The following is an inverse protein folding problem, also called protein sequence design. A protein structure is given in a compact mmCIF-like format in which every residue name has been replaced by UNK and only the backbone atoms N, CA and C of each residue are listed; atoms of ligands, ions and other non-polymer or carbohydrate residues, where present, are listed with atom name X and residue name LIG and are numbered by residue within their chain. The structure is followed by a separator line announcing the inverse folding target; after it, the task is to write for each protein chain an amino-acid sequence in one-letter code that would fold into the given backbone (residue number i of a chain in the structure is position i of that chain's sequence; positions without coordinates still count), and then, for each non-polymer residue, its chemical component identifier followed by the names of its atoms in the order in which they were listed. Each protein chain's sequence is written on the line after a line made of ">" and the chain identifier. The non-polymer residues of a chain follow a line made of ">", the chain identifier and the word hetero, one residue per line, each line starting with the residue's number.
data_IF_225382425133
#
_entry.id   IF_225382425133
#
_cell.length_a   1.000
_cell.length_b   1.000
_cell.length_c   1.000
_cell.angle_alpha   90.00
_cell.angle_beta   90.00
_cell.angle_gamma   90.00
#
_symmetry.space_group_name_H-M   'P 1'
#
loop_
_entity.id
_entity.type
_entity.pdbx_description
1 polymer ?
#
# COMPACT_ATOMS: atom_id res chain seq x y z
N UNK A 1 11.57 4.50 16.11
CA UNK A 1 9.92 4.14 16.45
C UNK A 1 9.69 4.47 15.39
N UNK A 2 9.16 3.73 14.04
CA UNK A 2 8.54 3.71 13.36
C UNK A 2 6.98 3.43 13.46
N UNK A 3 6.61 4.52 13.34
CA UNK A 3 4.97 4.89 13.41
C UNK A 3 4.29 4.26 12.11
N UNK A 4 4.37 3.24 11.88
CA UNK A 4 3.43 1.84 11.38
C UNK A 4 2.10 2.55 11.47
N UNK A 5 1.31 3.79 11.43
CA UNK A 5 -0.27 3.70 11.75
C UNK A 5 -0.82 3.14 11.07
N UNK A 6 -1.35 2.19 11.55
CA UNK A 6 -2.63 1.48 10.77
C UNK A 6 -3.71 2.73 10.47
N UNK A 7 -3.86 3.02 9.36
CA UNK A 7 -4.81 4.07 9.41
C UNK A 7 -6.54 3.01 9.16
N UNK A 8 -7.09 3.47 9.80
CA UNK A 8 -8.50 2.94 10.25
C UNK A 8 -8.48 2.15 8.62
N UNK A 9 -8.61 0.73 9.66
CA UNK A 9 -8.95 -0.53 8.56
C UNK A 9 -10.92 -1.08 8.60
N UNK A 10 -11.58 -0.28 8.60
CA UNK A 10 -13.13 -0.35 8.73
C UNK A 10 -13.70 -2.01 7.90
N UNK A 11 -13.97 -2.76 8.97
CA UNK A 11 -13.12 -4.04 9.09
C UNK A 11 -14.07 -4.95 7.82
N UNK A 12 -14.91 -4.78 7.26
CA UNK A 12 -15.76 -5.28 6.47
C UNK A 12 -16.18 -5.23 4.83
N UNK A 13 -16.02 -3.62 4.35
CA UNK A 13 -16.61 -3.16 3.21
C UNK A 13 -15.77 -2.61 2.20
N UNK A 14 -14.61 -2.28 2.90
CA UNK A 14 -13.51 -1.61 1.73
C UNK A 14 -12.47 -2.10 1.58
N UNK A 15 -12.37 -3.80 1.82
CA UNK A 15 -11.35 -4.54 1.28
C UNK A 15 -11.60 -5.09 -0.15
N UNK A 16 -12.92 -4.89 -0.32
CA UNK A 16 -13.20 -5.29 -2.13
C UNK A 16 -12.81 -3.96 -2.78
N UNK A 17 -13.08 -2.81 -2.30
CA UNK A 17 -12.72 -1.60 -2.91
C UNK A 17 -11.27 -1.16 -3.19
N UNK A 18 -10.36 -1.83 -2.19
CA UNK A 18 -9.22 -1.31 -2.05
C UNK A 18 -8.51 -2.67 -3.14
N UNK A 19 -9.19 -3.76 -2.97
CA UNK A 19 -8.61 -4.49 -3.75
C UNK A 19 -8.94 -3.98 -5.46
N UNK A 20 -9.75 -3.24 -5.76
CA UNK A 20 -10.70 -2.94 -6.89
C UNK A 20 -9.51 -1.66 -7.23
N UNK A 21 -9.02 -0.67 -6.58
CA UNK A 21 -8.09 0.43 -6.90
C UNK A 21 -6.76 -0.05 -6.78
N UNK A 22 -6.29 -1.01 -6.32
CA UNK A 22 -5.26 -1.43 -6.48
C UNK A 22 -5.51 -1.94 -7.92
N UNK A 23 -6.08 -3.24 -8.34
CA UNK A 23 -6.20 -3.59 -9.05
C UNK A 23 -6.20 -2.70 -10.72
N UNK A 24 -6.75 -2.12 -11.07
CA UNK A 24 -6.79 -0.49 -11.68
C UNK A 24 -5.60 0.49 -12.01
N UNK A 25 -4.89 0.40 -10.74
CA UNK A 25 -3.75 1.22 -10.48
C UNK A 25 -2.19 0.36 -10.95
N UNK A 26 -2.85 -0.88 -11.29
CA UNK A 26 -1.52 -2.13 -11.65
C UNK A 26 -0.18 -1.60 -10.92
N UNK A 27 0.06 -0.71 -9.58
CA UNK A 27 1.20 -0.43 -9.42
C UNK A 27 2.52 -1.21 -9.85
N UNK A 28 3.54 -1.06 -9.90
CA UNK A 28 4.98 -1.35 -10.43
C UNK A 28 5.13 -2.89 -9.15
N UNK A 29 5.40 -3.74 -9.37
CA UNK A 29 6.09 -4.96 -8.40
C UNK A 29 7.57 -4.13 -7.85
N UNK A 30 7.92 -4.27 -6.79
CA UNK A 30 8.77 -3.88 -5.76
C UNK A 30 9.62 -5.32 -6.20
N UNK A 31 10.73 -4.93 -6.78
CA UNK A 31 11.96 -5.50 -7.58
C UNK A 31 13.49 -5.09 -5.77
N UNK A 32 13.43 -4.66 -5.29
CA UNK A 32 14.42 -4.22 -4.69
C UNK A 32 15.18 -4.96 -3.81
N UNK A 33 13.71 -6.29 -3.72
CA UNK A 33 14.84 -7.29 -2.23
C UNK A 33 15.12 -6.46 -0.99
N UNK A 34 16.10 -6.60 -0.12
CA UNK A 34 16.12 -6.39 1.09
C UNK A 34 16.32 -4.67 1.19
N UNK A 35 16.34 -3.73 0.09
CA UNK A 35 16.38 -2.29 -0.07
C UNK A 35 15.31 -1.81 0.92
N UNK A 36 15.71 -1.71 2.52
CA UNK A 36 14.75 -1.04 2.94
C UNK A 36 13.92 0.11 2.21
N UNK A 37 14.73 1.42 2.49
CA UNK A 37 14.78 2.35 1.48
C UNK A 37 13.78 2.50 0.28
N UNK A 38 14.35 1.38 -0.81
CA UNK A 38 13.15 1.10 -1.87
C UNK A 38 12.22 0.82 -1.40
N UNK A 39 11.90 -0.10 -0.26
CA UNK A 39 10.60 -0.72 0.26
C UNK A 39 9.83 0.29 0.61
N UNK A 40 9.94 1.47 1.61
CA UNK A 40 9.41 1.89 1.99
C UNK A 40 9.27 3.51 1.11
N UNK A 41 9.29 3.56 -0.07
CA UNK A 41 8.78 4.56 -1.32
C UNK A 41 8.07 3.53 -1.93
N UNK A 42 8.35 2.42 -1.87
CA UNK A 42 6.75 1.76 -2.90
C UNK A 42 5.71 0.98 -1.99
N UNK A 43 6.10 0.93 -0.44
CA UNK A 43 4.97 0.88 0.08
C UNK A 43 4.35 2.68 0.04
N UNK A 44 4.72 3.95 0.22
CA UNK A 44 4.11 5.18 0.31
C UNK A 44 3.28 5.31 -1.58
N UNK A 45 3.85 4.80 -2.55
CA UNK A 45 3.59 5.28 -3.86
C UNK A 45 2.34 3.91 -4.15
N UNK A 46 2.14 2.92 -3.26
CA UNK A 46 0.87 2.09 -3.28
C UNK A 46 0.22 2.36 -1.97
N UNK A 47 0.44 3.35 -1.52
CA UNK A 47 -0.48 3.90 -0.22
C UNK A 47 -1.56 5.05 -0.62
N UNK A 48 -0.87 5.53 -1.56
CA UNK A 48 -1.74 6.79 -2.36
C UNK A 48 -2.73 6.35 -3.14
N UNK A 49 -3.16 4.85 -3.55
CA UNK A 49 -4.02 4.41 -3.77
C UNK A 49 -5.42 4.22 -3.27
N UNK A 50 -4.78 4.01 -1.96
CA UNK A 50 -5.57 3.74 -1.06
C UNK A 50 -6.59 5.23 -0.44
N UNK A 51 -6.08 6.07 -0.57
CA UNK A 51 -6.24 7.52 -0.05
C UNK A 51 -6.99 7.90 -1.30
#
# INVERSE_FOLDING_TARGET
>A
MANFMARDNEPRRDDGKRLERLMRHKPSIFTGGYNSDGAIKWIEEVEIIFE
#
